data_IF_762646303063
#
_entry.id   IF_762646303063
#
_cell.length_a   1.000
_cell.length_b   1.000
_cell.length_c   1.000
_cell.angle_alpha   90.00
_cell.angle_beta   90.00
_cell.angle_gamma   90.00
#
_symmetry.space_group_name_H-M   'P 1'
#
loop_
_entity.id
_entity.type
_entity.pdbx_description
1 polymer ?
#
# COMPACT_ATOMS: atom_id res chain seq x y z
N UNK A 1 17.39 22.54 15.78
CA UNK A 1 19.01 21.52 16.53
C UNK A 1 18.40 20.77 17.51
N UNK A 2 18.28 19.55 16.58
CA UNK A 2 18.32 18.21 17.48
C UNK A 2 18.92 17.07 16.65
N UNK A 3 20.01 16.44 17.29
CA UNK A 3 21.19 15.52 16.68
C UNK A 3 20.47 14.52 15.72
N UNK A 4 21.32 14.05 14.85
CA UNK A 4 21.27 12.74 14.13
C UNK A 4 21.63 11.23 14.98
N UNK A 5 20.73 10.72 15.23
CA UNK A 5 21.15 9.78 15.07
C UNK A 5 21.37 8.51 13.87
N UNK A 6 22.62 8.54 13.70
CA UNK A 6 23.40 7.43 12.82
C UNK A 6 23.47 6.32 13.12
N UNK A 7 22.67 5.01 12.56
CA UNK A 7 22.71 4.05 13.55
C UNK A 7 24.01 3.13 13.32
N UNK A 8 24.97 2.82 14.20
CA UNK A 8 25.82 2.20 14.10
C UNK A 8 25.56 1.00 13.40
N UNK A 9 25.64 0.51 12.12
CA UNK A 9 26.49 -0.61 11.44
C UNK A 9 28.03 -0.79 11.86
N UNK A 10 27.81 -1.66 12.85
CA UNK A 10 29.04 -1.96 13.16
C UNK A 10 29.56 -3.37 12.51
N UNK A 11 30.12 -3.15 11.39
CA UNK A 11 30.63 -4.48 10.73
C UNK A 11 32.23 -4.54 11.48
N UNK A 12 31.63 -5.51 12.12
CA UNK A 12 32.83 -6.17 12.84
C UNK A 12 33.62 -6.87 12.29
N UNK A 13 34.84 -6.00 12.02
CA UNK A 13 36.17 -6.46 11.25
C UNK A 13 36.61 -7.47 12.15
N UNK A 14 36.73 -8.98 11.97
CA UNK A 14 36.92 -9.84 12.53
C UNK A 14 38.50 -9.51 12.16
N UNK A 15 39.18 -8.88 12.91
CA UNK A 15 40.88 -8.88 12.50
C UNK A 15 41.26 -10.55 12.09
N UNK A 16 42.05 -10.47 10.83
CA UNK A 16 42.64 -11.82 10.62
C UNK A 16 43.58 -11.97 11.65
N UNK A 17 43.69 -12.16 12.49
CA UNK A 17 44.70 -13.00 13.53
C UNK A 17 45.56 -13.73 12.78
N UNK A 18 46.83 -13.16 12.85
CA UNK A 18 47.73 -13.74 12.23
C UNK A 18 48.19 -15.21 12.69
N UNK A 19 47.99 -16.24 12.18
CA UNK A 19 47.61 -17.83 12.45
C UNK A 19 49.43 -18.00 13.08
N UNK A 20 50.16 -17.44 13.94
CA UNK A 20 51.35 -17.91 14.17
C UNK A 20 51.15 -18.88 15.42
N UNK A 21 50.03 -18.91 16.36
CA UNK A 21 49.94 -19.99 17.61
C UNK A 21 48.68 -20.46 17.38
N UNK A 22 48.33 -21.94 16.71
CA UNK A 22 47.55 -23.06 17.28
C UNK A 22 48.16 -24.18 18.44
N UNK A 23 47.73 -24.44 19.57
CA UNK A 23 48.48 -25.67 19.84
C UNK A 23 48.21 -27.13 20.11
N UNK A 24 47.84 -27.17 18.58
CA UNK A 24 47.58 -28.72 18.39
C UNK A 24 48.71 -28.86 16.97
N UNK A 25 49.87 -28.63 17.36
CA UNK A 25 51.00 -29.64 16.50
C UNK A 25 50.90 -30.89 16.52
N UNK A 26 50.55 -31.71 17.95
CA UNK A 26 50.02 -32.54 18.07
C UNK A 26 48.56 -33.32 17.99
N UNK A 27 48.27 -34.64 17.40
CA UNK A 27 47.52 -35.23 17.85
C UNK A 27 46.48 -36.02 19.29
N UNK A 28 45.15 -35.48 19.69
CA UNK A 28 45.26 -35.69 21.11
C UNK A 28 44.72 -37.07 21.03
N UNK A 29 44.88 -37.48 20.56
CA UNK A 29 44.60 -39.45 20.58
C UNK A 29 46.06 -39.97 20.56
N UNK A 30 47.03 -39.66 19.48
CA UNK A 30 48.46 -40.34 19.75
C UNK A 30 49.60 -39.91 19.87
N UNK A 31 49.46 -38.59 20.45
CA UNK A 31 50.48 -37.70 20.83
C UNK A 31 51.32 -37.76 19.29
N UNK A 32 51.18 -37.97 18.54
CA UNK A 32 52.03 -37.19 16.87
C UNK A 32 51.75 -36.50 16.45
N UNK A 33 52.62 -35.69 15.95
CA UNK A 33 52.39 -34.57 15.06
C UNK A 33 51.60 -34.58 14.00
N UNK A 34 50.68 -33.34 13.51
CA UNK A 34 49.81 -33.53 12.53
C UNK A 34 50.29 -33.17 11.46
N UNK A 35 50.35 -34.27 10.55
CA UNK A 35 51.25 -33.86 9.66
C UNK A 35 50.33 -34.37 8.17
N UNK A 36 49.04 -34.91 8.48
CA UNK A 36 48.38 -35.63 7.05
C UNK A 36 47.16 -34.66 6.86
N UNK A 37 46.75 -34.80 5.73
CA UNK A 37 45.34 -34.33 4.96
C UNK A 37 44.63 -34.97 4.41
N UNK A 38 43.31 -35.63 5.37
CA UNK A 38 42.57 -36.57 4.83
C UNK A 38 41.52 -35.39 3.48
N UNK A 39 41.76 -36.03 2.60
CA UNK A 39 40.65 -35.19 1.70
C UNK A 39 39.49 -35.24 1.35
N UNK A 40 38.84 -36.84 1.73
CA UNK A 40 37.32 -37.05 1.58
C UNK A 40 37.14 -37.04 2.83
N UNK A 41 37.65 -36.36 4.35
CA UNK A 41 37.09 -35.51 5.24
C UNK A 41 37.06 -34.30 5.34
N UNK A 42 38.45 -33.99 4.58
CA UNK A 42 38.50 -32.47 4.63
C UNK A 42 39.33 -31.97 5.85
N UNK A 43 39.88 -32.73 6.33
CA UNK A 43 40.56 -32.51 7.70
C UNK A 43 41.73 -33.18 7.53
N UNK A 44 42.84 -32.21 8.70
CA UNK A 44 44.22 -32.13 9.32
C UNK A 44 44.21 -33.57 10.31
N UNK A 45 45.24 -34.39 9.98
CA UNK A 45 45.14 -35.14 11.55
C UNK A 45 46.80 -35.71 11.17
N UNK A 46 47.34 -36.29 12.42
CA UNK A 46 48.25 -37.29 12.01
C UNK A 46 48.25 -38.57 11.28
N UNK A 47 49.69 -39.43 10.90
CA UNK A 47 49.46 -40.65 10.23
C UNK A 47 49.23 -41.35 11.18
N UNK A 48 49.12 -41.62 12.10
CA UNK A 48 48.82 -42.52 13.08
C UNK A 48 47.25 -42.81 13.16
N UNK A 49 45.81 -41.72 12.52
CA UNK A 49 44.52 -41.58 12.32
C UNK A 49 44.45 -42.20 11.16
N UNK A 50 45.36 -41.48 9.92
CA UNK A 50 45.22 -41.78 8.55
C UNK A 50 45.27 -43.34 8.80
N UNK A 51 46.04 -44.42 9.50
CA UNK A 51 45.75 -45.77 9.01
C UNK A 51 44.67 -46.64 10.14
N UNK A 52 44.14 -45.52 11.12
CA UNK A 52 43.18 -46.20 12.01
C UNK A 52 41.77 -46.80 11.15
N UNK A 53 41.00 -47.23 11.93
CA UNK A 53 40.06 -47.85 10.88
C UNK A 53 38.84 -46.86 10.06
N UNK A 54 39.61 -45.45 11.13
CA UNK A 54 37.83 -44.56 10.49
C UNK A 54 38.26 -43.47 9.24
N UNK A 55 39.28 -43.69 9.29
CA UNK A 55 40.55 -43.65 7.97
C UNK A 55 40.91 -44.46 7.00
N UNK A 56 40.92 -44.94 7.13
CA UNK A 56 42.07 -46.49 6.38
C UNK A 56 41.41 -46.81 5.20
N UNK A 57 40.09 -46.20 4.70
CA UNK A 57 39.23 -46.01 3.22
C UNK A 57 39.63 -44.92 2.84
N UNK A 58 40.12 -43.82 3.45
CA UNK A 58 40.09 -42.60 2.84
C UNK A 58 41.42 -41.96 2.58
N UNK A 59 41.43 -40.80 1.16
CA UNK A 59 42.47 -40.65 0.69
C UNK A 59 43.24 -39.90 1.67
N UNK A 60 44.28 -40.24 2.21
CA UNK A 60 44.78 -39.18 2.90
C UNK A 60 46.64 -39.01 2.49
N UNK A 61 46.89 -37.82 2.56
CA UNK A 61 48.57 -37.52 2.10
C UNK A 61 49.00 -36.71 3.17
N UNK A 62 50.42 -37.08 3.19
CA UNK A 62 51.21 -36.22 3.61
C UNK A 62 51.30 -34.89 3.53
N UNK A 63 51.46 -33.94 4.11
CA UNK A 63 51.83 -32.24 4.01
C UNK A 63 52.80 -32.61 3.21
N UNK A 64 53.48 -32.67 3.10
CA UNK A 64 55.09 -32.20 2.22
C UNK A 64 54.75 -33.14 0.56
N UNK A 65 53.62 -34.18 0.65
CA UNK A 65 53.17 -34.50 -0.52
C UNK A 65 52.75 -33.63 -1.41
N UNK A 66 51.37 -33.34 -1.17
CA UNK A 66 50.41 -32.32 -1.19
C UNK A 66 50.75 -30.76 -1.26
N UNK A 67 51.95 -30.35 -0.06
CA UNK A 67 51.99 -28.85 0.15
C UNK A 67 51.54 -27.98 -1.33
N UNK A 68 52.23 -28.22 -2.47
CA UNK A 68 52.48 -27.62 -3.84
C UNK A 68 51.35 -27.25 -4.17
N UNK A 69 51.09 -28.64 -4.55
CA UNK A 69 49.09 -28.76 -5.18
C UNK A 69 48.55 -28.11 -4.50
N UNK A 70 48.29 -28.24 -3.04
CA UNK A 70 47.09 -27.03 -2.80
C UNK A 70 47.32 -25.80 -2.08
N UNK A 71 48.67 -25.30 -2.73
CA UNK A 71 49.21 -23.56 -2.84
C UNK A 71 48.89 -23.55 -4.22
N UNK A 72 48.91 -24.07 -5.62
CA UNK A 72 48.65 -24.07 -6.82
C UNK A 72 47.01 -24.08 -6.75
N UNK A 73 46.12 -25.04 -6.21
CA UNK A 73 45.00 -25.24 -6.24
C UNK A 73 44.30 -23.73 -5.52
N UNK A 74 44.96 -23.69 -4.48
CA UNK A 74 44.30 -22.10 -3.46
C UNK A 74 44.52 -20.82 -4.35
N UNK A 75 45.45 -20.70 -4.75
CA UNK A 75 45.93 -19.80 -5.83
C UNK A 75 44.84 -19.41 -6.96
N UNK A 76 44.76 -20.62 -7.65
CA UNK A 76 43.88 -20.85 -8.91
C UNK A 76 42.41 -20.28 -8.17
N UNK A 77 41.88 -20.63 -7.28
CA UNK A 77 40.53 -20.21 -6.46
C UNK A 77 40.85 -18.98 -6.27
N UNK A 78 41.62 -18.77 -5.64
CA UNK A 78 41.43 -17.08 -5.44
C UNK A 78 41.51 -16.28 -6.44
N UNK A 79 42.43 -16.68 -7.41
CA UNK A 79 42.31 -15.44 -8.65
C UNK A 79 41.07 -15.91 -9.46
N UNK A 80 40.52 -16.81 -9.17
CA UNK A 80 38.69 -16.64 -9.89
C UNK A 80 38.11 -15.85 -9.51
N UNK A 81 38.13 -16.13 -7.79
CA UNK A 81 37.40 -15.55 -7.31
C UNK A 81 37.16 -13.87 -7.50
N UNK A 82 38.93 -13.39 -7.65
CA UNK A 82 38.81 -11.88 -7.68
C UNK A 82 38.80 -11.97 -8.67
N UNK A 83 38.64 -13.00 -10.17
CA UNK A 83 38.43 -12.24 -11.35
C UNK A 83 36.54 -11.64 -11.10
N UNK A 84 35.74 -13.13 -10.75
CA UNK A 84 34.73 -12.53 -10.35
C UNK A 84 34.00 -11.79 -9.81
N UNK A 85 34.58 -11.16 -8.87
CA UNK A 85 34.69 -9.99 -7.72
C UNK A 85 35.07 -8.80 -8.59
N UNK A 86 35.68 -8.62 -9.44
CA UNK A 86 36.07 -7.76 -10.47
C UNK A 86 35.21 -7.43 -11.85
N UNK A 87 34.79 -8.95 -12.12
CA UNK A 87 33.74 -8.37 -13.43
C UNK A 87 32.33 -8.29 -12.71
N UNK A 88 31.90 -8.35 -11.20
CA UNK A 88 30.72 -8.30 -10.70
C UNK A 88 30.76 -6.92 -10.78
N UNK A 89 32.06 -5.90 -10.15
CA UNK A 89 32.23 -4.80 -10.02
C UNK A 89 32.47 -3.87 -11.06
N UNK A 90 32.36 -4.33 -12.09
CA UNK A 90 32.38 -3.29 -13.66
C UNK A 90 30.90 -3.83 -14.09
N UNK A 91 30.78 -5.16 -13.90
CA UNK A 91 28.95 -5.22 -14.79
C UNK A 91 28.04 -4.76 -13.91
N UNK A 92 27.84 -4.40 -12.65
CA UNK A 92 26.90 -4.17 -11.81
C UNK A 92 27.53 -2.54 -11.50
N UNK A 93 28.64 -1.47 -11.72
CA UNK A 93 28.69 -0.70 -11.47
C UNK A 93 28.73 -0.41 -9.65
N UNK A 94 29.36 -1.26 -9.06
CA UNK A 94 29.29 -1.38 -7.84
C UNK A 94 31.26 -1.11 -6.95
N UNK A 95 31.50 -0.21 -7.64
CA UNK A 95 32.87 0.58 -7.17
C UNK A 95 32.72 1.47 -6.41
N UNK A 96 33.17 1.75 -5.24
CA UNK A 96 33.43 2.57 -4.17
C UNK A 96 32.95 4.00 -4.81
N UNK A 97 33.44 4.35 -5.73
CA UNK A 97 32.94 6.04 -6.02
C UNK A 97 31.68 6.00 -6.68
N UNK A 98 31.23 4.72 -7.52
CA UNK A 98 29.47 4.67 -8.01
C UNK A 98 28.64 4.09 -6.95
N UNK A 99 29.47 3.81 -5.91
CA UNK A 99 28.57 3.73 -4.39
C UNK A 99 27.98 5.07 -4.27
N UNK A 100 29.06 5.99 -3.80
CA UNK A 100 28.83 6.48 -3.04
C UNK A 100 27.93 8.44 -4.05
N UNK A 101 28.65 7.82 -5.39
CA UNK A 101 27.56 9.29 -6.07
C UNK A 101 25.96 8.37 -6.31
N UNK A 102 25.72 7.27 -5.97
CA UNK A 102 24.24 6.58 -5.75
C UNK A 102 24.09 6.65 -4.76
N UNK A 103 24.79 6.79 -3.36
CA UNK A 103 23.91 7.32 -2.08
C UNK A 103 23.97 8.75 -2.30
N UNK A 104 24.58 10.15 -2.78
CA UNK A 104 23.97 11.33 -3.36
C UNK A 104 23.09 11.27 -4.04
N UNK A 105 22.87 11.03 -5.15
CA UNK A 105 21.70 10.64 -5.93
C UNK A 105 20.30 10.62 -5.13
N UNK A 106 20.11 9.68 -4.19
CA UNK A 106 19.07 8.87 -3.48
C UNK A 106 19.37 10.30 -2.43
N UNK A 107 20.03 11.03 -1.52
CA UNK A 107 20.35 11.98 -0.81
C UNK A 107 19.16 13.39 -1.82
N UNK A 108 19.74 13.75 -2.94
CA UNK A 108 19.56 14.45 -3.72
C UNK A 108 17.30 14.50 -3.97
N UNK A 109 17.50 13.04 -4.97
CA UNK A 109 15.99 12.51 -4.59
C UNK A 109 14.93 13.03 -3.71
N UNK A 110 15.41 12.55 -2.70
CA UNK A 110 14.66 12.71 -1.12
C UNK A 110 14.87 13.99 -0.71
N UNK A 111 15.29 14.89 -1.04
CA UNK A 111 15.35 16.46 -1.37
C UNK A 111 14.79 16.75 -2.01
N UNK A 112 14.30 16.78 -3.21
CA UNK A 112 13.16 16.89 -4.18
C UNK A 112 11.77 16.90 -4.04
N UNK A 113 11.85 15.29 -3.46
CA UNK A 113 10.40 14.84 -3.33
C UNK A 113 9.67 15.23 -2.36
N UNK A 114 10.85 15.80 -1.24
CA UNK A 114 10.04 16.46 0.33
C UNK A 114 9.78 17.95 -0.24
N UNK A 115 10.42 18.75 -1.33
CA UNK A 115 10.34 19.80 -1.62
C UNK A 115 8.75 19.71 -2.10
N UNK A 116 8.74 18.44 -3.64
CA UNK A 116 7.67 18.75 -4.16
C UNK A 116 5.89 18.67 -3.90
N UNK A 117 6.15 17.48 -2.26
CA UNK A 117 5.27 17.11 -1.19
C UNK A 117 4.69 18.17 -0.68
N UNK A 118 5.83 19.18 -0.16
CA UNK A 118 5.63 20.22 0.55
C UNK A 118 4.74 21.24 -0.28
N UNK A 119 4.95 21.42 -1.52
CA UNK A 119 4.43 22.15 -2.14
C UNK A 119 3.15 21.92 -2.82
N UNK A 120 2.76 20.33 -2.88
CA UNK A 120 1.27 19.80 -3.18
C UNK A 120 0.43 20.67 -1.91
N UNK A 121 0.75 20.25 -0.65
CA UNK A 121 0.56 20.54 0.28
C UNK A 121 -0.24 21.98 0.68
N UNK A 122 1.07 22.99 0.30
CA UNK A 122 0.93 24.30 0.39
C UNK A 122 -0.52 24.89 -0.28
N UNK A 123 -0.47 23.83 -1.83
CA UNK A 123 -1.73 24.43 -2.69
C UNK A 123 -2.88 24.48 -1.86
N UNK A 124 -3.06 22.85 -1.43
CA UNK A 124 -4.48 22.83 -0.77
C UNK A 124 -4.62 23.36 0.48
N UNK A 125 -3.54 23.73 1.33
CA UNK A 125 -3.49 24.83 2.25
C UNK A 125 -4.35 26.40 2.02
N UNK A 126 -3.75 26.70 0.90
CA UNK A 126 -3.84 27.88 0.47
C UNK A 126 -5.64 28.31 -0.57
N UNK A 127 -5.56 26.85 -1.01
CA UNK A 127 -7.33 26.64 -1.44
C UNK A 127 -8.50 27.07 -0.51
N UNK A 128 -7.59 26.15 0.75
CA UNK A 128 -8.93 25.72 1.84
C UNK A 128 -9.02 27.27 2.31
N UNK A 129 -7.48 28.14 2.52
CA UNK A 129 -7.84 29.24 3.23
C UNK A 129 -8.59 30.16 2.74
N UNK A 130 -8.28 30.66 1.25
CA UNK A 130 -9.44 31.15 0.69
C UNK A 130 -10.95 30.81 0.68
N UNK A 131 -10.87 29.93 0.41
CA UNK A 131 -12.67 29.29 0.59
C UNK A 131 -12.53 30.10 2.14
N UNK A 132 -11.84 30.10 3.08
CA UNK A 132 -11.96 30.22 4.36
C UNK A 132 -12.47 31.85 4.99
N UNK A 133 -11.65 32.50 3.89
CA UNK A 133 -11.93 34.49 3.74
C UNK A 133 -13.02 34.35 3.11
N UNK A 134 -13.45 33.85 2.03
CA UNK A 134 -14.54 34.07 1.16
C UNK A 134 -15.95 33.94 2.07
N UNK A 135 -16.08 32.85 3.01
CA UNK A 135 -16.92 32.60 3.92
C UNK A 135 -17.29 33.84 4.74
N UNK A 136 -16.23 34.11 5.65
CA UNK A 136 -16.35 34.81 6.51
C UNK A 136 -16.78 36.33 6.09
N UNK A 137 -16.06 36.68 5.00
CA UNK A 137 -16.61 38.07 4.18
C UNK A 137 -17.77 37.99 3.98
N UNK A 138 -17.98 36.90 3.54
CA UNK A 138 -20.15 36.82 3.28
C UNK A 138 -21.09 37.07 4.40
N UNK A 139 -20.23 36.49 5.82
CA UNK A 139 -21.02 36.60 7.02
C UNK A 139 -20.59 38.17 7.46
N UNK A 140 -19.65 38.60 7.22
CA UNK A 140 -19.37 40.16 7.55
C UNK A 140 -20.41 40.89 6.56
N UNK A 141 -20.51 40.53 5.34
CA UNK A 141 -21.33 41.85 4.24
C UNK A 141 -22.81 41.26 4.83
N UNK A 142 -23.48 40.12 5.15
CA UNK A 142 -24.93 39.97 5.39
C UNK A 142 -25.09 40.18 7.00
N UNK A 143 -23.67 40.15 7.34
CA UNK A 143 -24.29 41.59 9.11
C UNK A 143 -24.20 42.76 8.62
N UNK A 144 -23.20 43.60 8.04
CA UNK A 144 -24.25 44.96 7.69
C UNK A 144 -25.03 45.33 7.14
N UNK A 145 -25.48 44.48 5.69
CA UNK A 145 -26.43 44.58 5.54
C UNK A 145 -27.65 44.52 6.36
N UNK A 146 -27.81 43.52 7.52
CA UNK A 146 -29.11 43.12 8.32
C UNK A 146 -29.04 44.26 9.25
N UNK A 147 -27.44 44.97 9.87
CA UNK A 147 -27.47 45.99 10.94
C UNK A 147 -28.19 46.82 10.36
N UNK A 148 -27.80 47.57 9.11
CA UNK A 148 -28.07 48.67 7.79
C UNK A 148 -29.97 49.09 8.27
N UNK A 149 -30.90 47.54 8.07
CA UNK A 149 -31.84 47.55 7.55
C UNK A 149 -32.28 48.04 9.20
N UNK A 150 -31.68 47.26 9.82
CA UNK A 150 -32.46 47.57 11.59
C UNK A 150 -32.29 48.90 12.22
N UNK A 151 -30.90 49.77 11.97
CA UNK A 151 -30.85 50.51 11.57
C UNK A 151 -31.86 51.92 11.39
N UNK A 152 -32.24 51.53 9.81
CA UNK A 152 -33.76 52.44 9.38
C UNK A 152 -34.70 51.97 10.10
N UNK A 153 -35.02 50.90 10.66
CA UNK A 153 -36.22 50.84 11.21
C UNK A 153 -36.53 51.86 12.22
N UNK A 154 -35.32 51.36 12.77
CA UNK A 154 -34.96 52.67 14.42
C UNK A 154 -35.07 53.54 14.48
N UNK A 155 -34.53 54.24 13.15
CA UNK A 155 -34.87 55.55 12.18
C UNK A 155 -36.29 55.92 12.22
N UNK A 156 -36.66 55.25 11.60
CA UNK A 156 -38.17 55.67 11.20
C UNK A 156 -39.57 54.91 12.31
N UNK A 157 -38.91 54.82 13.49
CA UNK A 157 -39.79 54.43 14.47
C UNK A 157 -39.43 55.61 15.19
N UNK A 158 -38.46 55.94 15.43
CA UNK A 158 -37.98 57.29 16.66
C UNK A 158 -38.84 58.45 15.83
N UNK A 159 -38.61 58.43 14.32
CA UNK A 159 -39.53 59.77 13.78
C UNK A 159 -40.85 59.78 14.24
N UNK A 160 -41.71 58.50 13.89
CA UNK A 160 -42.88 58.46 14.02
C UNK A 160 -43.48 58.65 15.27
N UNK A 161 -42.43 58.14 16.46
CA UNK A 161 -42.60 58.44 17.81
C UNK A 161 -42.70 59.81 18.40
N UNK A 162 -42.01 60.59 17.60
CA UNK A 162 -41.60 62.05 17.58
C UNK A 162 -42.99 62.44 17.36
N UNK A 163 -43.06 62.14 16.25
CA UNK A 163 -44.89 62.69 15.24
C UNK A 163 -46.06 62.75 15.67
N UNK A 164 -45.98 61.22 17.20
CA UNK A 164 -47.41 61.18 17.53
C UNK A 164 -47.09 62.04 18.86
N UNK A 165 -46.27 62.24 19.37
CA UNK A 165 -46.09 63.23 20.45
C UNK A 165 -46.43 64.65 20.03
N UNK A 166 -46.74 64.99 18.63
CA UNK A 166 -46.88 66.53 18.44
C UNK A 166 -48.28 66.42 18.99
N UNK A 167 -49.07 64.91 18.83
CA UNK A 167 -50.73 65.05 18.91
C UNK A 167 -51.17 64.51 20.25
N UNK A 168 -50.29 64.41 21.44
CA UNK A 168 -50.54 64.57 22.86
C UNK A 168 -51.86 64.95 23.37
N UNK A 169 -51.50 66.35 23.38
CA UNK A 169 -52.50 68.01 23.77
C UNK A 169 -53.69 67.97 22.72
N UNK A 170 -54.05 67.34 22.13
CA UNK A 170 -55.61 67.82 20.98
C UNK A 170 -56.43 68.32 21.62
N UNK A 171 -56.92 68.31 23.01
CA UNK A 171 -58.24 68.91 23.77
C UNK A 171 -57.54 69.99 24.57
N UNK A 172 -56.19 70.53 24.47
CA UNK A 172 -55.86 72.38 24.26
C UNK A 172 -55.12 72.34 23.16
N UNK A 173 -54.97 72.10 22.25
CA UNK A 173 -54.96 72.63 20.70
C UNK A 173 -56.15 74.10 20.54
N UNK A 174 -55.62 74.92 20.10
CA UNK A 174 -56.45 75.88 19.26
C UNK A 174 -56.87 75.84 17.93
N UNK A 175 -58.41 75.41 17.96
CA UNK A 175 -58.93 74.80 16.38
C UNK A 175 -58.31 74.80 14.95
N UNK A 176 -57.34 76.27 15.22
CA UNK A 176 -56.76 76.29 13.58
C UNK A 176 -55.65 75.59 13.88
N UNK A 177 -54.54 75.43 14.49
CA UNK A 177 -53.69 74.20 15.06
C UNK A 177 -53.73 72.95 14.32
N UNK A 178 -54.85 72.64 15.49
CA UNK A 178 -55.26 71.47 15.13
C UNK A 178 -55.67 70.94 13.26
N UNK A 179 -56.54 71.69 13.13
CA UNK A 179 -56.76 71.25 11.42
C UNK A 179 -55.91 71.64 10.63
N UNK A 180 -54.33 72.52 10.84
CA UNK A 180 -53.70 72.40 10.76
C UNK A 180 -52.47 71.37 10.65
N UNK A 181 -52.21 70.91 11.59
CA UNK A 181 -51.77 69.32 11.87
C UNK A 181 -52.46 68.21 11.10
N UNK A 182 -53.79 67.91 10.71
CA UNK A 182 -54.20 66.81 10.96
C UNK A 182 -54.26 67.12 9.35
N UNK A 183 -54.08 68.27 8.66
CA UNK A 183 -54.28 68.66 7.23
C UNK A 183 -52.66 68.47 6.92
N UNK A 184 -51.72 68.44 7.35
CA UNK A 184 -50.98 68.66 6.70
C UNK A 184 -49.12 67.33 7.35
N UNK A 185 -49.77 67.02 8.75
CA UNK A 185 -49.01 66.29 9.55
C UNK A 185 -49.61 64.80 9.80
N UNK A 186 -50.57 64.66 10.13
CA UNK A 186 -51.32 63.22 10.24
C UNK A 186 -50.47 61.98 9.07
N UNK A 187 -51.38 62.77 7.91
CA UNK A 187 -51.01 62.07 6.55
C UNK A 187 -49.93 61.11 6.65
N UNK A 188 -48.84 61.81 6.57
CA UNK A 188 -47.52 62.15 6.78
C UNK A 188 -47.12 60.49 7.73
N UNK A 189 -47.89 61.31 9.15
CA UNK A 189 -47.42 60.07 10.33
C UNK A 189 -47.87 58.64 9.84
N UNK A 190 -49.13 58.63 9.42
CA UNK A 190 -49.69 57.02 8.88
C UNK A 190 -49.04 56.48 7.87
N UNK A 191 -48.42 57.27 6.87
CA UNK A 191 -47.69 56.93 5.72
C UNK A 191 -46.51 56.47 6.29
N UNK A 192 -45.79 57.16 7.15
CA UNK A 192 -44.69 56.48 7.60
C UNK A 192 -44.61 54.82 8.86
N UNK A 193 -45.79 55.18 9.35
CA UNK A 193 -46.23 54.13 9.85
C UNK A 193 -46.44 52.69 9.32
N UNK A 194 -47.80 52.95 7.95
CA UNK A 194 -47.92 51.52 7.24
C UNK A 194 -46.39 51.39 6.78
N UNK A 195 -45.41 52.72 5.93
CA UNK A 195 -44.42 51.98 5.50
C UNK A 195 -43.21 51.32 6.43
N UNK A 196 -43.11 51.22 8.06
CA UNK A 196 -42.84 50.89 8.75
C UNK A 196 -43.26 49.54 9.42
N UNK A 197 -44.96 49.07 9.17
CA UNK A 197 -45.68 47.99 9.20
C UNK A 197 -44.89 46.68 8.02
N UNK A 198 -45.33 47.73 6.87
CA UNK A 198 -45.60 46.63 5.69
C UNK A 198 -44.17 46.30 4.70
N UNK A 199 -43.22 47.12 5.06
CA UNK A 199 -41.84 46.70 4.57
C UNK A 199 -40.83 46.09 5.66
N UNK A 200 -41.10 45.78 7.07
CA UNK A 200 -40.28 44.94 7.84
C UNK A 200 -40.88 43.69 8.48
N UNK A 201 -40.76 42.81 8.34
CA UNK A 201 -40.87 41.91 9.33
C UNK A 201 -39.78 41.08 9.52
N UNK A 202 -39.83 41.13 11.21
CA UNK A 202 -38.98 41.40 11.84
C UNK A 202 -38.40 39.52 12.84
N UNK A 203 -39.45 39.08 12.08
CA UNK A 203 -38.93 37.61 13.01
C UNK A 203 -37.89 36.77 11.44
N UNK A 204 -36.75 36.27 12.39
CA UNK A 204 -35.20 35.66 11.80
C UNK A 204 -34.37 37.01 11.06
N UNK A 205 -34.28 38.00 11.46
CA UNK A 205 -32.97 38.69 11.31
C UNK A 205 -31.96 38.43 11.49
N UNK A 206 -31.82 37.56 12.74
CA UNK A 206 -30.58 36.92 12.98
C UNK A 206 -30.35 35.73 12.45
N UNK A 207 -30.89 34.70 12.08
CA UNK A 207 -30.38 33.71 11.29
C UNK A 207 -29.61 33.64 10.22
N UNK A 208 -28.67 32.89 10.89
CA UNK A 208 -27.50 32.27 9.98
C UNK A 208 -27.17 31.43 10.33
N UNK A 209 -27.31 30.77 9.27
CA UNK A 209 -27.01 28.76 9.37
C UNK A 209 -25.80 29.00 8.02
N UNK A 210 -24.73 27.36 8.23
CA UNK A 210 -23.73 27.43 6.99
C UNK A 210 -24.05 25.88 7.24
N UNK A 211 -24.77 25.87 5.55
CA UNK A 211 -25.17 24.60 4.94
C UNK A 211 -24.45 23.67 4.80
N UNK A 212 -24.68 22.50 4.76
CA UNK A 212 -23.96 21.42 4.38
C UNK A 212 -22.92 20.63 4.94
N UNK A 213 -22.36 21.37 5.67
CA UNK A 213 -20.86 21.47 6.91
C UNK A 213 -20.30 19.99 7.16
N UNK A 214 -21.62 19.34 7.69
CA UNK A 214 -21.48 17.82 8.76
C UNK A 214 -21.18 16.63 7.24
N UNK A 215 -21.68 16.47 6.36
CA UNK A 215 -21.70 15.53 5.57
C UNK A 215 -20.20 15.59 5.15
N UNK A 216 -20.03 16.82 4.37
CA UNK A 216 -18.49 16.98 3.29
C UNK A 216 -17.52 16.98 4.32
N UNK A 217 -17.07 17.50 5.50
CA UNK A 217 -16.04 17.40 6.65
C UNK A 217 -15.34 15.90 6.70
N UNK A 218 -16.63 14.84 6.76
CA UNK A 218 -16.49 13.27 6.75
C UNK A 218 -15.87 12.96 5.18
N UNK A 219 -16.44 13.47 4.35
CA UNK A 219 -16.16 12.77 3.17
C UNK A 219 -14.94 13.40 3.41
N UNK A 220 -14.14 14.51 3.51
CA UNK A 220 -13.22 15.42 3.00
C UNK A 220 -12.08 14.68 4.02
N UNK A 221 -12.47 14.81 5.22
CA UNK A 221 -11.30 13.62 6.13
C UNK A 221 -11.30 12.67 5.39
N UNK A 222 -12.29 11.57 4.34
CA UNK A 222 -11.74 10.49 3.92
C UNK A 222 -10.66 10.50 2.60
N UNK A 223 -11.16 12.14 1.92
CA UNK A 223 -9.95 12.00 0.48
C UNK A 223 -8.28 12.69 1.55
N UNK A 224 -8.49 13.34 2.63
CA UNK A 224 -7.14 13.84 3.42
C UNK A 224 -6.18 12.45 3.55
N UNK A 225 -6.73 11.58 4.11
CA UNK A 225 -6.50 9.96 4.63
C UNK A 225 -5.64 9.47 3.56
N UNK A 226 -6.16 9.39 2.49
CA UNK A 226 -6.48 8.92 1.35
C UNK A 226 -4.98 9.59 0.14
N UNK A 227 -4.65 11.08 0.36
CA UNK A 227 -4.17 11.82 -0.09
C UNK A 227 -2.61 11.48 -0.45
N UNK A 228 -1.88 11.34 -1.58
CA UNK A 228 -0.87 11.22 -1.56
C UNK A 228 -0.44 9.37 -1.32
N UNK A 229 0.17 9.12 -1.86
CA UNK A 229 0.82 7.80 -1.53
C UNK A 229 2.56 8.37 -2.26
N UNK A 230 3.64 7.88 -1.13
CA UNK A 230 4.94 7.24 -1.90
C UNK A 230 5.16 6.16 -2.40
N UNK A 231 5.56 5.78 -3.66
CA UNK A 231 6.38 4.84 -4.48
C UNK A 231 7.47 4.65 -4.50
N UNK A 232 8.56 4.09 -3.48
CA UNK A 232 9.59 3.70 -3.89
C UNK A 232 9.75 2.69 -5.57
N UNK A 233 10.07 3.62 -6.67
CA UNK A 233 10.81 2.95 -7.61
C UNK A 233 11.53 2.09 -7.24
N UNK A 234 11.80 1.45 -6.59
CA UNK A 234 12.52 0.30 -6.23
C UNK A 234 11.59 -0.55 -7.50
N UNK A 235 11.97 -1.19 -8.61
CA UNK A 235 11.16 -2.15 -9.06
C UNK A 235 11.26 -3.32 -7.39
N UNK A 236 9.90 -3.24 -6.80
CA UNK A 236 9.43 -4.66 -6.55
C UNK A 236 10.17 -5.33 -7.42
N UNK A 237 11.76 -5.73 -6.71
CA UNK A 237 11.86 -7.19 -6.81
C UNK A 237 10.96 -7.82 -5.98
N UNK A 238 9.25 -8.09 -6.97
CA UNK A 238 8.63 -8.80 -5.91
C UNK A 238 9.88 -10.29 -6.34
N UNK A 239 10.79 -10.42 -4.91
CA UNK A 239 10.35 -11.53 -4.20
C UNK A 239 9.12 -11.17 -3.73
N UNK A 240 8.13 -12.25 -4.75
CA UNK A 240 6.73 -12.34 -3.89
C UNK A 240 6.98 -12.35 -2.74
N UNK A 241 6.91 -11.60 -1.53
CA UNK A 241 7.43 -11.53 -0.61
C UNK A 241 6.51 -12.16 0.46
N UNK A 242 6.00 -13.30 0.78
CA UNK A 242 4.97 -14.41 1.66
C UNK A 242 4.34 -14.57 0.75
N UNK A 243 4.49 -15.78 -0.27
CA UNK A 243 3.01 -16.86 -0.55
C UNK A 243 2.92 -16.80 1.29
N UNK A 244 1.68 -16.94 1.57
CA UNK A 244 1.30 -17.76 2.62
C UNK A 244 0.59 -19.06 2.62
N UNK A 245 1.17 -20.36 3.14
CA UNK A 245 0.97 -21.58 2.90
C UNK A 245 0.42 -22.18 4.48
N UNK A 246 -0.60 -22.61 4.51
CA UNK A 246 -0.88 -23.88 5.79
C UNK A 246 0.02 -24.55 5.87
N UNK A 247 0.56 -25.38 5.13
CA UNK A 247 1.44 -26.62 5.02
C UNK A 247 2.14 -26.54 4.04
N UNK A 248 3.42 -26.65 4.09
CA UNK A 248 4.66 -27.19 3.69
C UNK A 248 4.28 -27.45 2.02
N UNK A 249 4.38 -25.99 1.20
CA UNK A 249 4.85 -26.37 -0.23
C UNK A 249 6.12 -25.90 -0.33
N UNK A 250 6.92 -26.78 -1.38
CA UNK A 250 8.16 -26.17 -2.06
C UNK A 250 8.15 -24.86 -3.14
N UNK A 251 8.06 -23.94 -2.59
CA UNK A 251 8.15 -22.69 -3.25
C UNK A 251 9.55 -22.16 -3.52
N UNK A 252 10.12 -22.67 -5.12
CA UNK A 252 11.15 -22.05 -5.51
C UNK A 252 10.87 -21.13 -6.17
N UNK A 253 12.33 -19.84 -5.58
CA UNK A 253 12.25 -18.47 -6.15
C UNK A 253 13.13 -18.98 -7.19
N UNK A 254 12.87 -18.56 -8.25
CA UNK A 254 13.73 -18.21 -9.65
C UNK A 254 14.28 -16.60 -9.96
N UNK A 255 15.17 -16.73 -10.26
CA UNK A 255 15.51 -14.70 -10.32
C UNK A 255 14.25 -13.87 -11.02
N UNK A 256 14.32 -12.53 -10.38
CA UNK A 256 13.33 -11.75 -10.81
C UNK A 256 11.36 -12.11 -11.22
N UNK A 257 10.84 -12.05 -10.31
CA UNK A 257 9.05 -11.56 -10.53
C UNK A 257 8.50 -12.54 -10.87
N UNK A 258 9.21 -14.06 -11.07
CA UNK A 258 8.51 -14.96 -11.09
C UNK A 258 8.49 -16.22 -10.10
N UNK A 259 7.44 -17.08 -9.95
CA UNK A 259 7.78 -17.98 -8.85
C UNK A 259 6.58 -19.11 -9.58
N UNK A 260 7.48 -20.37 -9.36
CA UNK A 260 6.70 -21.71 -9.25
C UNK A 260 6.53 -22.17 -7.96
N UNK A 261 5.06 -22.75 -7.99
CA UNK A 261 4.26 -23.60 -6.88
C UNK A 261 3.78 -24.34 -7.19
N UNK A 262 4.24 -25.82 -6.44
CA UNK A 262 4.00 -27.00 -6.51
C UNK A 262 3.38 -27.33 -5.44
N UNK A 263 2.58 -28.24 -5.47
CA UNK A 263 1.34 -28.79 -4.45
C UNK A 263 2.57 -30.41 -4.83
N UNK A 264 3.00 -30.59 -3.27
CA UNK A 264 3.54 -31.84 -3.14
C UNK A 264 2.97 -32.76 -2.18
N UNK A 265 2.56 -32.23 -1.55
CA UNK A 265 0.87 -32.61 -0.45
C UNK A 265 0.16 -33.73 -1.29
N UNK A 266 0.18 -35.24 -0.89
CA UNK A 266 -0.53 -36.29 -0.91
C UNK A 266 -2.52 -36.35 -0.42
N UNK A 267 -2.59 -35.27 0.54
CA UNK A 267 -3.61 -34.52 1.36
C UNK A 267 -4.33 -34.04 0.39
N UNK A 268 -5.63 -34.65 0.29
CA UNK A 268 -7.33 -34.57 -0.51
C UNK A 268 -7.41 -33.10 -0.07
N UNK A 269 -7.00 -31.92 0.51
CA UNK A 269 -7.65 -30.83 0.71
C UNK A 269 -7.02 -29.43 -0.27
N UNK A 270 -7.68 -28.68 -0.51
CA UNK A 270 -7.28 -27.63 -1.18
C UNK A 270 -6.19 -26.89 -0.68
N UNK A 271 -5.25 -26.56 -1.52
CA UNK A 271 -4.10 -25.39 -0.52
C UNK A 271 -4.08 -24.39 -1.65
N UNK A 272 -4.07 -23.71 -0.32
CA UNK A 272 -4.10 -22.20 -1.27
C UNK A 272 -3.48 -21.06 -1.07
N UNK A 273 -3.13 -19.98 -2.17
CA UNK A 273 -1.98 -19.76 -2.23
C UNK A 273 -1.96 -18.37 -2.39
N UNK A 274 -1.61 -17.35 -1.42
CA UNK A 274 -1.65 -15.83 -2.07
C UNK A 274 -0.71 -15.01 -2.08
N UNK A 275 -1.05 -13.83 -3.05
CA UNK A 275 0.43 -13.29 -2.89
C UNK A 275 0.24 -12.00 -2.02
N UNK A 276 1.10 -11.95 -1.16
CA UNK A 276 1.14 -11.00 0.37
C UNK A 276 1.64 -9.24 -0.51
N UNK A 277 0.67 -9.01 -1.60
CA UNK A 277 0.36 -7.78 -2.01
C UNK A 277 -0.79 -7.33 -1.94
N UNK A 278 -1.36 -7.09 -1.05
CA UNK A 278 -3.12 -6.31 -1.12
C UNK A 278 -3.41 -5.14 -2.25
N UNK A 279 -3.82 -5.43 -2.92
CA UNK A 279 -4.97 -4.89 -4.18
C UNK A 279 -5.71 -3.80 -3.44
N UNK A 280 -5.62 -2.71 -3.23
CA UNK A 280 -6.90 -1.62 -2.94
C UNK A 280 -7.38 -0.23 -3.73
N UNK A 281 -8.20 0.58 -3.57
CA UNK A 281 -8.61 1.01 -4.87
C UNK A 281 -7.84 2.14 -4.71
N UNK A 282 -7.73 2.73 -5.77
CA UNK A 282 -6.88 3.64 -5.97
C UNK A 282 -5.70 2.75 -6.76
N UNK A 283 -5.50 2.04 -7.85
CA UNK A 283 -4.76 1.02 -7.75
C UNK A 283 -5.13 0.17 -9.52
N UNK A 284 -4.26 -0.07 -10.66
CA UNK A 284 -4.65 -1.38 -11.38
C UNK A 284 -3.17 -2.30 -11.16
N UNK A 285 -3.52 -3.20 -11.21
CA UNK A 285 -2.61 -4.81 -10.86
C UNK A 285 -2.84 -5.61 -11.88
N UNK A 286 -1.61 -5.89 -12.55
CA UNK A 286 -1.97 -6.60 -13.77
C UNK A 286 -0.46 -8.26 -13.17
N UNK A 287 -0.80 -9.24 -13.38
CA UNK A 287 0.06 -10.10 -13.37
C UNK A 287 -0.44 -11.81 -14.12
N UNK A 288 -0.07 -12.60 -14.23
CA UNK A 288 0.41 -14.05 -15.42
C UNK A 288 0.61 -15.16 -14.46
N UNK A 289 -0.53 -15.91 -14.26
CA UNK A 289 -0.03 -17.00 -14.17
C UNK A 289 -0.24 -18.58 -15.29
N UNK A 290 1.12 -19.28 -15.56
CA UNK A 290 1.37 -20.06 -16.56
C UNK A 290 0.85 -21.29 -15.52
N UNK A 291 -0.03 -22.18 -16.34
CA UNK A 291 -0.49 -23.94 -15.31
C UNK A 291 0.99 -24.64 -16.44
N UNK A 292 1.73 -25.41 -15.12
CA UNK A 292 2.59 -25.70 -15.50
C UNK A 292 2.21 -27.44 -15.90
N UNK A 293 1.65 -27.73 -14.76
CA UNK A 293 0.86 -29.28 -14.77
C UNK A 293 -0.25 -29.31 -14.08
N UNK A 294 -1.43 -30.21 -14.43
CA UNK A 294 -2.77 -29.70 -13.99
C UNK A 294 -3.41 -31.13 -14.53
N UNK A 295 -3.25 -31.88 -12.91
CA UNK A 295 -3.14 -33.34 -12.71
C UNK A 295 -4.77 -33.17 -12.01
N UNK A 296 -5.28 -31.99 -11.49
CA UNK A 296 -6.96 -32.39 -10.53
C UNK A 296 -7.63 -30.99 -11.02
N UNK A 297 -7.44 -30.38 -9.82
CA UNK A 297 -8.02 -28.89 -9.68
C UNK A 297 -7.60 -27.36 -9.51
N UNK A 298 -7.56 -26.74 -10.43
CA UNK A 298 -7.05 -25.26 -10.58
C UNK A 298 -7.61 -24.12 -10.27
N UNK A 299 -7.77 -23.25 -9.28
CA UNK A 299 -8.22 -22.16 -8.90
C UNK A 299 -7.72 -20.70 -9.16
N UNK A 300 -7.95 -19.82 -10.17
CA UNK A 300 -7.05 -18.91 -9.81
C UNK A 300 -8.27 -17.54 -9.72
N UNK A 301 -7.83 -16.60 -8.94
CA UNK A 301 -8.32 -15.38 -8.47
C UNK A 301 -7.70 -14.47 -7.61
N UNK A 302 -8.29 -13.70 -6.60
CA UNK A 302 -8.58 -13.45 -5.38
C UNK A 302 -9.45 -13.54 -4.43
N UNK A 303 -8.70 -12.72 -3.37
CA UNK A 303 -9.61 -13.37 -2.10
C UNK A 303 -9.38 -12.32 -0.94
N UNK A 304 -10.61 -12.23 -0.39
CA UNK A 304 -10.32 -10.73 0.73
C UNK A 304 -9.52 -10.63 1.98
N UNK A 305 -8.70 -9.69 2.47
CA UNK A 305 -7.95 -9.48 3.35
C UNK A 305 -8.23 -10.53 4.52
N UNK A 306 -9.68 -10.67 5.01
CA UNK A 306 -9.98 -11.08 6.32
C UNK A 306 -9.96 -12.66 5.85
N UNK A 307 -9.88 -13.30 5.03
CA UNK A 307 -9.32 -14.63 4.72
C UNK A 307 -8.10 -14.26 4.82
N UNK A 308 -7.20 -13.84 4.35
CA UNK A 308 -5.79 -14.17 4.09
C UNK A 308 -5.17 -13.77 5.42
N UNK A 309 -5.35 -13.04 5.99
CA UNK A 309 -5.34 -12.62 7.53
C UNK A 309 -5.81 -13.17 8.98
N UNK A 310 -6.92 -14.08 8.37
CA UNK A 310 -7.31 -14.98 9.58
C UNK A 310 -6.63 -16.39 9.30
N UNK A 311 -6.34 -16.92 8.25
CA UNK A 311 -5.71 -18.06 8.10
C UNK A 311 -6.68 -18.91 7.98
N UNK A 312 -8.04 -18.77 8.29
CA UNK A 312 -9.20 -20.01 8.25
C UNK A 312 -9.58 -20.26 6.57
N UNK A 313 -9.27 -21.22 6.13
CA UNK A 313 -8.88 -21.68 4.59
C UNK A 313 -10.25 -22.62 4.85
N UNK A 314 -10.36 -23.82 5.55
CA UNK A 314 -11.72 -24.28 5.78
C UNK A 314 -13.41 -23.89 5.36
N UNK A 315 -13.61 -22.54 5.15
CA UNK A 315 -14.44 -21.67 4.73
C UNK A 315 -14.49 -21.57 3.04
N UNK A 316 -13.33 -22.75 2.15
CA UNK A 316 -13.67 -23.15 0.68
C UNK A 316 -14.26 -24.83 0.88
N UNK A 317 -14.22 -25.19 2.02
CA UNK A 317 -14.62 -26.61 1.69
C UNK A 317 -16.06 -26.57 1.58
N UNK A 318 -17.12 -25.83 1.92
CA UNK A 318 -18.34 -25.58 1.71
C UNK A 318 -18.91 -24.51 0.70
N UNK A 319 -19.80 -25.00 -0.33
CA UNK A 319 -19.98 -24.17 -1.27
C UNK A 319 -21.27 -22.92 -1.20
N UNK A 320 -20.91 -22.30 -0.04
CA UNK A 320 -22.29 -21.63 0.37
C UNK A 320 -20.83 -20.48 0.85
N UNK A 321 -21.42 -19.16 0.32
CA UNK A 321 -20.77 -17.30 0.74
C UNK A 321 -20.30 -17.16 1.94
N UNK A 322 -19.04 -17.80 2.46
CA UNK A 322 -18.28 -17.70 3.50
C UNK A 322 -16.85 -18.08 3.22
N UNK A 323 -16.85 -18.20 1.85
CA UNK A 323 -15.01 -18.74 1.43
C UNK A 323 -14.62 -16.67 0.92
N UNK A 324 -15.33 -15.89 0.75
CA UNK A 324 -15.23 -14.28 0.58
C UNK A 324 -14.32 -14.58 -0.43
N UNK A 325 -14.17 -15.21 -1.49
CA UNK A 325 -13.28 -15.13 -2.71
C UNK A 325 -13.92 -14.79 -3.92
N UNK A 326 -13.05 -14.81 -5.02
CA UNK A 326 -13.71 -14.35 -6.21
C UNK A 326 -12.57 -14.75 -7.21
N UNK A 327 -12.51 -16.38 -7.94
CA UNK A 327 -11.84 -16.79 -8.33
C UNK A 327 -12.91 -17.60 -9.35
N UNK A 328 -12.25 -18.33 -10.31
CA UNK A 328 -12.49 -18.74 -11.37
C UNK A 328 -12.03 -19.90 -11.36
N UNK A 329 -12.11 -21.59 -12.14
CA UNK A 329 -11.22 -22.91 -11.98
C UNK A 329 -11.13 -23.87 -13.34
N UNK A 330 -10.32 -24.71 -13.59
CA UNK A 330 -9.83 -24.90 -14.79
C UNK A 330 -10.75 -25.57 -15.51
N UNK A 331 -12.19 -25.72 -14.63
CA UNK A 331 -13.18 -26.68 -15.21
C UNK A 331 -14.19 -25.57 -15.70
N UNK A 332 -13.80 -24.11 -15.62
CA UNK A 332 -15.02 -22.81 -15.79
C UNK A 332 -15.66 -22.56 -14.90
N UNK A 333 -15.82 -23.53 -13.53
CA UNK A 333 -16.61 -22.99 -12.53
C UNK A 333 -16.33 -21.48 -12.26
N UNK A 334 -17.11 -20.66 -11.90
CA UNK A 334 -16.64 -19.27 -10.79
C UNK A 334 -17.54 -19.81 -9.18
N UNK A 335 -16.43 -19.03 -8.22
CA UNK A 335 -17.27 -18.62 -7.34
C UNK A 335 -16.98 -17.05 -7.06
N UNK A 336 -17.61 -16.08 -6.03
CA UNK A 336 -17.98 -14.98 -5.82
C UNK A 336 -19.10 -14.73 -4.72
N UNK A 337 -18.66 -13.87 -4.09
CA UNK A 337 -19.40 -13.62 -2.31
C UNK A 337 -20.92 -12.94 -3.05
N UNK A 338 -21.39 -12.09 -4.45
CA UNK A 338 -22.49 -11.88 -4.39
C UNK A 338 -23.41 -12.91 -5.28
N UNK A 339 -22.66 -13.46 -5.89
CA UNK A 339 -23.41 -14.97 -7.29
C UNK A 339 -24.73 -15.85 -6.26
N UNK A 340 -25.49 -15.52 -6.15
CA UNK A 340 -26.58 -16.63 -6.06
C UNK A 340 -25.80 -18.12 -6.47
N UNK A 341 -25.86 -17.96 -7.67
CA UNK A 341 -25.17 -18.72 -8.41
C UNK A 341 -23.84 -19.47 -8.56
N UNK A 342 -23.15 -19.28 -7.17
CA UNK A 342 -21.75 -19.88 -6.79
C UNK A 342 -21.57 -21.73 -7.71
N UNK A 343 -20.53 -21.94 -8.52
CA UNK A 343 -20.88 -23.06 -8.78
C UNK A 343 -21.47 -23.29 -10.51
N UNK A 344 -21.74 -22.34 -11.08
CA UNK A 344 -22.26 -22.41 -12.47
C UNK A 344 -21.20 -22.10 -13.58
N UNK A 345 -20.71 -22.64 -14.80
CA UNK A 345 -19.99 -22.80 -15.46
C UNK A 345 -19.71 -21.46 -16.12
N UNK A 346 -19.50 -20.18 -16.28
CA UNK A 346 -19.44 -18.97 -16.28
C UNK A 346 -18.25 -18.04 -16.89
N UNK A 347 -17.13 -19.06 -16.68
CA UNK A 347 -15.86 -18.83 -17.14
C UNK A 347 -15.59 -19.51 -18.26
N UNK A 348 -13.88 -19.81 -18.61
CA UNK A 348 -13.36 -20.78 -19.76
C UNK A 348 -12.91 -21.70 -18.87
N UNK A 349 -12.66 -22.85 -19.68
CA UNK A 349 -11.76 -24.04 -19.67
C UNK A 349 -10.08 -23.52 -19.84
N UNK A 350 -9.20 -24.40 -19.12
CA UNK A 350 -8.08 -23.69 -18.90
C UNK A 350 -7.27 -24.88 -18.56
N UNK A 351 -5.73 -25.64 -18.89
CA UNK A 351 -5.28 -26.83 -19.05
C UNK A 351 -3.83 -26.77 -19.16
N UNK A 352 -2.95 -27.33 -18.39
CA UNK A 352 -1.41 -27.66 -19.03
C UNK A 352 -1.13 -26.71 -20.20
N UNK A 353 -0.22 -25.49 -19.98
CA UNK A 353 0.22 -25.20 -21.06
C UNK A 353 -0.09 -23.57 -21.08
N UNK A 354 -1.42 -23.48 -20.55
CA UNK A 354 -2.18 -21.98 -20.90
C UNK A 354 -1.49 -21.05 -19.88
N UNK A 355 -1.60 -19.70 -20.41
CA UNK A 355 -1.24 -18.94 -19.45
C UNK A 355 -2.33 -17.92 -19.75
N UNK A 356 -2.60 -17.49 -17.98
CA UNK A 356 -4.04 -16.72 -17.61
C UNK A 356 -3.53 -15.53 -17.64
N UNK A 357 -4.00 -14.49 -17.91
CA UNK A 357 -3.80 -12.53 -17.76
C UNK A 357 -4.67 -12.22 -16.95
N UNK A 358 -4.25 -11.80 -15.73
CA UNK A 358 -5.16 -11.00 -14.43
C UNK A 358 -4.92 -9.72 -14.65
N UNK A 359 -6.26 -9.54 -14.42
CA UNK A 359 -5.97 -7.49 -14.31
C UNK A 359 -6.96 -7.27 -13.47
N UNK A 360 -6.52 -6.60 -12.18
CA UNK A 360 -7.52 -6.25 -11.06
C UNK A 360 -7.57 -4.35 -11.28
N UNK A 361 -8.68 -4.23 -11.77
CA UNK A 361 -8.59 -2.70 -11.23
C UNK A 361 -9.56 -2.23 -9.92
N UNK A 362 -8.66 -1.84 -9.02
CA UNK A 362 -9.10 -1.06 -7.80
C UNK A 362 -9.92 0.08 -7.70
N UNK A 363 -9.91 1.18 -9.06
CA UNK A 363 -10.86 1.70 -9.44
C UNK A 363 -12.18 1.74 -9.32
N UNK A 364 -12.26 0.77 -10.60
CA UNK A 364 -13.57 -0.04 -11.12
C UNK A 364 -14.03 -1.28 -10.48
N UNK A 365 -13.63 -1.80 -9.51
CA UNK A 365 -13.53 -3.05 -8.64
C UNK A 365 -13.78 -4.36 -9.54
N UNK A 366 -13.10 -4.52 -10.51
CA UNK A 366 -12.92 -5.64 -11.19
C UNK A 366 -11.79 -6.38 -11.58
N UNK A 367 -11.92 -7.87 -11.64
CA UNK A 367 -10.66 -8.44 -11.94
C UNK A 367 -11.15 -9.01 -12.93
N UNK A 368 -10.40 -9.05 -13.93
CA UNK A 368 -10.60 -9.64 -15.85
C UNK A 368 -9.72 -10.95 -15.25
N UNK A 369 -10.25 -11.97 -16.12
CA UNK A 369 -9.11 -12.91 -16.12
C UNK A 369 -9.28 -13.16 -17.76
N UNK A 370 -8.15 -13.30 -18.16
CA UNK A 370 -8.04 -13.73 -19.99
C UNK A 370 -6.91 -14.45 -20.06
N UNK A 371 -7.10 -15.21 -21.35
CA UNK A 371 -6.56 -16.54 -21.66
C UNK A 371 -5.48 -16.26 -22.32
N UNK A 372 -4.22 -16.09 -22.40
CA UNK A 372 -3.39 -15.48 -23.46
C UNK A 372 -3.40 -16.40 -24.73
N UNK A 373 -3.68 -15.78 -26.08
CA UNK A 373 -3.49 -16.45 -27.27
C UNK A 373 -4.93 -17.05 -27.82
N UNK A 374 -6.20 -16.30 -26.70
CA UNK A 374 -6.87 -16.88 -27.33
C UNK A 374 -8.21 -15.42 -26.48
N UNK A 375 -9.53 -15.64 -27.58
CA UNK A 375 -10.43 -14.12 -27.07
C UNK A 375 -11.34 -14.64 -25.97
N UNK A 376 -10.76 -15.39 -25.09
CA UNK A 376 -11.50 -16.47 -23.75
C UNK A 376 -11.67 -15.71 -22.88
N UNK A 377 -12.10 -14.60 -22.56
CA UNK A 377 -12.03 -13.61 -20.96
C UNK A 377 -13.57 -14.06 -19.84
N UNK A 378 -12.95 -13.38 -18.48
CA UNK A 378 -13.59 -13.51 -17.47
C UNK A 378 -14.23 -12.53 -16.64
N UNK A 379 -15.03 -11.63 -16.51
CA UNK A 379 -14.70 -10.59 -15.23
C UNK A 379 -15.61 -10.69 -14.21
N UNK A 380 -15.08 -10.39 -13.02
CA UNK A 380 -15.92 -10.56 -11.61
C UNK A 380 -16.06 -8.83 -11.55
N UNK A 381 -17.19 -8.87 -11.41
CA UNK A 381 -17.45 -6.99 -10.99
C UNK A 381 -17.90 -6.94 -9.92
N UNK A 382 -18.24 -5.50 -8.69
CA UNK A 382 -18.23 -5.46 -7.76
C UNK A 382 -17.19 -6.11 -6.59
N UNK A 383 -15.92 -6.10 -6.87
CA UNK A 383 -15.12 -6.85 -5.89
C UNK A 383 -15.07 -5.82 -4.92
N UNK A 384 -15.27 -6.66 -3.31
CA UNK A 384 -15.19 -6.01 -1.85
C UNK A 384 -13.71 -5.80 -1.48
N UNK A 385 -13.01 -4.81 -2.37
CA UNK A 385 -11.48 -4.44 -1.39
C UNK A 385 -11.34 -4.60 -0.04
N UNK A 386 -10.20 -4.57 0.33
CA UNK A 386 -8.34 -4.87 -0.35
C UNK A 386 -9.17 -6.54 -0.70
N UNK A 387 -8.47 -6.77 -1.57
CA UNK A 387 -8.06 -8.08 -1.80
C UNK A 387 -6.90 -8.54 -2.37
N UNK A 388 -6.13 -10.07 -2.28
CA UNK A 388 -5.00 -10.52 -2.53
C UNK A 388 -5.02 -11.93 -3.78
N UNK A 389 -4.24 -11.66 -4.54
CA UNK A 389 -4.14 -12.56 -5.40
C UNK A 389 -3.90 -13.86 -4.98
N UNK A 390 -4.84 -15.07 -5.94
CA UNK A 390 -5.09 -15.91 -4.86
C UNK A 390 -4.90 -17.45 -6.22
N UNK A 391 -4.30 -18.24 -6.01
CA UNK A 391 -4.06 -19.38 -6.75
C UNK A 391 -4.53 -20.80 -5.60
N UNK A 392 -5.39 -22.14 -5.76
CA UNK A 392 -5.56 -22.66 -5.24
C UNK A 392 -5.13 -24.20 -6.37
N UNK A 393 -4.70 -25.25 -5.27
CA UNK A 393 -4.09 -26.28 -6.45
C UNK A 393 -4.82 -27.22 -5.57
N UNK A 394 -4.99 -28.31 -6.39
CA UNK A 394 -5.71 -29.63 -5.72
C UNK A 394 -5.21 -30.70 -5.64
N UNK A 395 -4.62 -31.45 -6.52
CA UNK A 395 -3.99 -32.61 -7.18
C UNK A 395 -2.60 -32.58 -6.10
N UNK A 396 -1.59 -33.22 -5.60
CA UNK A 396 0.03 -33.51 -5.97
C UNK A 396 0.22 -33.04 -7.25
N UNK A 397 1.44 -32.57 -7.33
CA UNK A 397 2.25 -32.38 -8.59
C UNK A 397 1.40 -31.06 -8.97
N UNK A 398 0.04 -30.79 -8.75
CA UNK A 398 0.03 -29.69 -9.97
C UNK A 398 0.48 -28.51 -9.69
N UNK A 399 0.87 -27.62 -10.68
CA UNK A 399 1.70 -26.44 -10.53
C UNK A 399 1.34 -25.83 -11.44
N UNK A 400 2.03 -24.40 -10.82
CA UNK A 400 2.00 -22.92 -11.66
C UNK A 400 2.92 -22.30 -11.60
N UNK A 401 3.30 -21.05 -12.51
CA UNK A 401 4.34 -20.12 -12.33
C UNK A 401 3.90 -19.17 -12.20
N UNK A 402 3.49 -18.20 -11.33
CA UNK A 402 3.37 -16.99 -11.26
C UNK A 402 4.51 -16.16 -11.42
N UNK A 403 3.97 -14.53 -12.55
CA UNK A 403 4.78 -13.78 -13.08
C UNK A 403 4.45 -13.03 -13.66
N UNK A 404 5.19 -12.14 -13.87
CA UNK A 404 5.18 -10.77 -14.51
C UNK A 404 4.22 -9.37 -14.11
N UNK A 405 4.31 -9.59 -12.49
CA UNK A 405 4.02 -8.77 -11.63
C UNK A 405 4.13 -7.16 -11.62
N UNK A 406 2.93 -6.23 -12.31
CA UNK A 406 2.94 -4.85 -12.02
C UNK A 406 2.06 -3.93 -11.64
N UNK A 407 2.09 -2.94 -11.25
CA UNK A 407 1.09 -1.62 -11.41
C UNK A 407 1.35 -1.03 -12.45
N UNK A 408 0.35 -0.92 -13.09
CA UNK A 408 -0.23 -0.29 -13.85
C UNK A 408 -0.39 1.10 -13.55
#
# INVERSE_FOLDING_TARGET
>A
MKLLERSQYGIQQTEVTSLNSLPYQFCPLHQCPINTFCQTCRQILCSACAVSSQHKSHECFLFSDIDQEMRELLRRELSGLQEKKQKWEKECHTDDASLDQEIENIEKQKKLLKMELNQLFDEIHHSLQERHEILNNQVDMLCCERMDIISKIKELKQKTEKSIKEFINLDEMATFDLMHKATNSLDIVVKDFNKMTEEFHFEQVHDMKILDSKLEITEMKKIIQNFGRIESSHSENCTAACLYDPEIMNISIQSGNKFEMVKQSSNIENHFIFVNTAIRSGSIHQWKVKINDHLGWIGVGVSREEIVKSQKFSAFETPYNTHRSYFMSSNAFTWSIESKENQKQHGFEFSKGDVLEMIMNGNTRQLTVQKMGSNQSYTFRNIILPVYPLVALYAQDDSVTFYDWKRI
#
